data_IF_409133706182
#
_entry.id   IF_409133706182
#
_cell.length_a   1.000
_cell.length_b   1.000
_cell.length_c   1.000
_cell.angle_alpha   90.00
_cell.angle_beta   90.00
_cell.angle_gamma   90.00
#
_symmetry.space_group_name_H-M   'P 1'
#
loop_
_entity.id
_entity.type
_entity.pdbx_description
1 polymer ?
#
# COMPACT_ATOMS: atom_id res chain seq x y z
N UNK A 1 -5.90 -36.29 -60.54
CA UNK A 1 -5.46 -34.83 -60.71
C UNK A 1 -6.13 -33.90 -59.24
N UNK A 2 -5.50 -33.54 -58.20
CA UNK A 2 -5.43 -33.21 -56.84
C UNK A 2 -6.70 -32.79 -56.22
N UNK A 3 -7.39 -33.18 -55.32
CA UNK A 3 -7.92 -32.66 -54.73
C UNK A 3 -6.63 -31.60 -53.94
N UNK A 4 -7.49 -30.13 -53.47
CA UNK A 4 -6.84 -29.43 -52.69
C UNK A 4 -7.74 -29.28 -51.29
N UNK A 5 -6.93 -29.49 -50.09
CA UNK A 5 -7.57 -29.13 -49.00
C UNK A 5 -7.59 -27.74 -48.55
N UNK A 6 -8.35 -27.14 -47.98
CA UNK A 6 -9.22 -26.07 -47.35
C UNK A 6 -8.55 -25.77 -46.12
N UNK A 7 -7.68 -25.04 -45.77
CA UNK A 7 -6.96 -25.23 -44.75
C UNK A 7 -8.04 -23.22 -43.93
N UNK A 8 -9.10 -23.62 -43.38
CA UNK A 8 -9.69 -22.82 -42.27
C UNK A 8 -8.45 -22.52 -41.34
N UNK A 9 -8.30 -21.15 -41.14
CA UNK A 9 -7.32 -20.19 -40.20
C UNK A 9 -8.49 -19.98 -38.88
N UNK A 10 -8.21 -20.87 -37.84
CA UNK A 10 -9.02 -20.49 -36.14
C UNK A 10 -8.26 -19.45 -35.91
N UNK A 11 -8.98 -18.44 -35.64
CA UNK A 11 -8.81 -16.81 -34.68
C UNK A 11 -7.90 -17.18 -33.43
N UNK A 12 -7.18 -17.09 -33.40
CA UNK A 12 -6.51 -16.95 -31.71
C UNK A 12 -7.03 -16.18 -31.23
N UNK A 13 -8.06 -16.83 -30.18
CA UNK A 13 -8.51 -16.08 -28.75
C UNK A 13 -7.51 -15.38 -28.66
N UNK A 14 -7.86 -13.77 -27.70
CA UNK A 14 -6.62 -12.92 -27.19
C UNK A 14 -7.62 -13.44 -25.80
N UNK A 15 -6.65 -14.59 -24.83
CA UNK A 15 -6.83 -14.35 -23.57
C UNK A 15 -6.96 -13.34 -23.08
N UNK A 16 -8.30 -12.44 -22.96
CA UNK A 16 -8.31 -11.43 -22.02
C UNK A 16 -8.27 -11.97 -20.56
N UNK A 17 -7.26 -12.39 -19.63
CA UNK A 17 -7.41 -12.46 -18.52
C UNK A 17 -7.51 -11.10 -17.47
N UNK A 18 -8.99 -11.63 -17.39
CA UNK A 18 -9.73 -10.83 -16.47
C UNK A 18 -8.73 -10.59 -14.95
N UNK A 19 -8.14 -9.20 -14.82
CA UNK A 19 -7.39 -8.58 -13.92
C UNK A 19 -8.36 -8.66 -13.11
N UNK A 20 -8.49 -9.83 -11.79
CA UNK A 20 -9.04 -9.79 -10.67
C UNK A 20 -8.83 -8.85 -9.82
N UNK A 21 -9.22 -7.65 -9.19
CA UNK A 21 -8.50 -6.80 -8.41
C UNK A 21 -8.21 -7.43 -7.53
N UNK A 22 -6.66 -7.76 -7.17
CA UNK A 22 -6.04 -7.63 -6.29
C UNK A 22 -6.76 -7.26 -4.77
N UNK A 23 -6.37 -8.29 -3.32
CA UNK A 23 -7.78 -8.00 -2.43
C UNK A 23 -6.83 -6.59 -1.77
N UNK A 24 -7.93 -5.44 -1.41
CA UNK A 24 -7.38 -4.36 -1.37
C UNK A 24 -6.48 -5.08 0.30
N UNK A 25 -5.14 -4.55 0.48
CA UNK A 25 -4.37 -4.61 1.48
C UNK A 25 -5.03 -4.46 2.56
N UNK A 26 -4.44 -4.67 4.10
CA UNK A 26 -4.99 -4.07 5.06
C UNK A 26 -5.02 -2.25 5.28
N UNK A 27 -5.78 -2.01 6.11
CA UNK A 27 -6.51 -1.36 5.55
C UNK A 27 -5.26 0.17 6.97
N UNK A 28 -4.94 0.82 6.12
CA UNK A 28 -4.15 1.68 7.14
C UNK A 28 -4.22 2.26 8.35
N UNK A 29 -5.55 2.64 8.40
CA UNK A 29 -5.55 3.56 9.47
C UNK A 29 -6.20 2.19 10.75
N UNK A 30 -6.24 1.21 11.12
CA UNK A 30 -6.31 -0.19 11.91
C UNK A 30 -4.86 -0.70 11.85
N UNK A 31 -3.70 -0.34 11.46
CA UNK A 31 -2.28 -1.25 11.83
C UNK A 31 -1.28 0.08 12.43
N UNK A 32 -0.76 -0.64 13.73
CA UNK A 32 0.42 -0.44 14.42
C UNK A 32 1.34 0.24 13.81
N UNK A 33 2.27 0.64 14.13
CA UNK A 33 3.03 1.47 13.43
C UNK A 33 4.28 0.30 12.57
N UNK A 34 4.26 -0.62 13.33
CA UNK A 34 5.11 -1.53 12.88
C UNK A 34 4.41 -2.12 11.72
N UNK A 35 3.31 -2.71 11.83
CA UNK A 35 2.36 -3.05 10.64
C UNK A 35 2.37 -2.18 9.23
N UNK A 36 2.34 -0.38 9.80
CA UNK A 36 1.78 0.10 8.64
C UNK A 36 3.75 0.00 8.23
N UNK A 37 4.98 0.35 8.61
CA UNK A 37 5.76 0.36 8.02
C UNK A 37 6.42 -0.84 7.11
N UNK A 38 5.90 -2.20 7.74
CA UNK A 38 6.43 -3.55 6.87
C UNK A 38 4.94 -3.28 5.68
N UNK A 39 4.39 -3.24 5.47
CA UNK A 39 2.89 -3.04 4.60
C UNK A 39 3.93 -1.61 3.64
N UNK A 40 4.33 -0.75 4.00
CA UNK A 40 5.29 0.33 3.49
C UNK A 40 6.44 -0.56 2.89
N UNK A 41 7.65 -1.00 3.37
CA UNK A 41 8.75 -1.48 3.18
C UNK A 41 7.92 -2.70 1.94
N UNK A 42 7.16 -2.94 1.92
CA UNK A 42 6.76 -4.09 1.05
C UNK A 42 6.41 -3.42 -0.63
N UNK A 43 5.54 -2.60 -0.45
CA UNK A 43 4.85 -1.70 -1.39
C UNK A 43 6.44 -0.93 -2.10
N UNK A 44 7.58 -0.40 -1.45
CA UNK A 44 8.25 0.04 -2.05
C UNK A 44 9.42 -1.14 -2.72
N UNK A 45 9.48 -2.17 -1.87
CA UNK A 45 9.99 -3.29 -3.30
C UNK A 45 8.95 -3.70 -3.99
N UNK A 46 7.88 -3.67 -3.98
CA UNK A 46 7.01 -3.84 -5.16
C UNK A 46 7.24 -2.72 -6.58
N UNK A 47 7.02 -1.83 -6.45
CA UNK A 47 7.56 -0.19 -6.73
C UNK A 47 9.12 -0.33 -7.91
N UNK A 48 9.63 -1.13 -6.93
CA UNK A 48 11.03 -1.60 -7.69
C UNK A 48 11.25 -2.47 -8.98
N UNK A 49 10.01 -3.34 -8.89
CA UNK A 49 9.85 -4.36 -9.90
C UNK A 49 10.47 -3.68 -11.28
N UNK A 50 11.35 -4.34 -11.65
CA UNK A 50 11.59 -4.26 -13.47
C UNK A 50 10.54 -4.17 -14.43
N UNK A 51 9.22 -5.17 -13.87
CA UNK A 51 8.28 -4.90 -15.11
C UNK A 51 7.02 -4.68 -14.66
N UNK A 52 7.07 -3.82 -14.09
CA UNK A 52 5.74 -3.00 -13.64
C UNK A 52 5.06 -1.62 -14.48
N UNK A 53 3.85 -2.24 -14.71
CA UNK A 53 3.10 -1.27 -15.49
C UNK A 53 2.48 -0.07 -14.81
N UNK A 54 2.28 0.95 -15.78
CA UNK A 54 2.12 2.40 -15.03
C UNK A 54 1.01 1.87 -14.40
N UNK A 55 -0.35 1.55 -14.43
CA UNK A 55 -1.30 1.18 -13.78
C UNK A 55 -1.24 0.66 -12.67
N UNK A 56 -0.52 -0.25 -12.59
CA UNK A 56 0.16 -1.35 -11.39
C UNK A 56 0.94 -0.09 -10.26
N UNK A 57 1.37 0.68 -11.06
CA UNK A 57 2.65 1.48 -10.48
C UNK A 57 1.86 2.54 -9.49
N UNK A 58 0.99 3.14 -10.25
CA UNK A 58 -0.24 4.48 -9.51
C UNK A 58 -0.87 3.48 -7.90
N UNK A 59 -1.34 2.08 -8.50
CA UNK A 59 -1.58 1.99 -7.39
C UNK A 59 -1.19 1.46 -6.43
N UNK A 60 -0.05 0.66 -6.44
CA UNK A 60 1.30 0.35 -5.21
C UNK A 60 1.69 2.06 -4.73
N UNK A 61 1.83 3.05 -5.20
CA UNK A 61 2.15 4.64 -4.88
C UNK A 61 0.78 5.14 -4.28
N UNK A 62 0.01 4.72 -4.36
CA UNK A 62 -1.65 5.22 -3.39
C UNK A 62 -1.54 4.09 -2.25
N UNK A 63 -1.03 3.13 -2.62
CA UNK A 63 -0.62 2.36 -1.27
C UNK A 63 0.36 2.97 -0.31
N UNK A 64 1.67 3.01 -0.95
CA UNK A 64 2.88 2.89 0.01
C UNK A 64 2.34 4.48 0.88
N UNK A 65 1.81 5.42 -0.28
CA UNK A 65 1.30 6.85 0.58
C UNK A 65 0.53 6.97 1.56
N UNK A 66 -0.41 5.73 1.56
CA UNK A 66 -1.29 5.72 2.99
C UNK A 66 -0.43 4.85 4.17
N UNK A 67 0.26 4.29 3.92
CA UNK A 67 1.21 3.48 4.61
C UNK A 67 1.65 4.18 5.23
N UNK A 68 2.77 5.39 4.51
CA UNK A 68 3.45 6.54 5.13
C UNK A 68 2.58 7.11 6.41
N UNK A 69 1.80 8.08 5.37
CA UNK A 69 1.09 8.73 6.03
C UNK A 69 0.29 8.35 7.30
N UNK A 70 0.54 7.36 7.92
CA UNK A 70 -0.31 5.80 8.73
C UNK A 70 1.32 6.53 10.13
N UNK A 71 2.17 5.77 9.16
CA UNK A 71 3.47 6.24 10.04
C UNK A 71 3.78 7.35 10.12
N UNK A 72 3.53 8.72 9.85
CA UNK A 72 3.72 9.67 10.18
C UNK A 72 2.34 10.03 11.31
N UNK A 73 1.51 10.03 10.87
CA UNK A 73 0.35 10.63 12.38
C UNK A 73 0.51 9.83 13.44
N UNK A 74 0.90 8.39 13.70
CA UNK A 74 1.41 7.60 14.92
C UNK A 74 3.04 8.03 15.02
N UNK A 75 3.38 9.06 15.02
CA UNK A 75 5.22 9.28 15.37
C UNK A 75 4.39 10.50 15.76
N UNK A 76 4.01 11.77 14.85
CA UNK A 76 3.38 12.71 15.57
C UNK A 76 2.45 12.58 16.76
N UNK A 77 1.71 12.01 16.76
CA UNK A 77 1.14 11.50 18.33
C UNK A 77 2.04 10.96 19.40
N UNK A 78 2.75 10.18 19.45
CA UNK A 78 4.01 9.89 20.12
C UNK A 78 4.67 11.24 20.03
N UNK A 79 4.90 12.45 19.74
CA UNK A 79 5.41 13.32 19.58
C UNK A 79 4.74 14.30 20.75
N UNK A 80 3.51 14.44 20.67
CA UNK A 80 2.51 15.34 21.19
C UNK A 80 2.95 15.04 22.89
N UNK A 81 2.65 13.65 22.89
CA UNK A 81 3.14 12.61 24.44
C UNK A 81 4.52 13.01 25.05
N UNK A 82 5.33 13.44 24.12
CA UNK A 82 6.43 13.53 24.84
C UNK A 82 6.87 14.25 24.73
N UNK A 83 6.52 15.44 24.18
CA UNK A 83 6.29 16.99 24.60
C UNK A 83 5.59 17.52 25.84
N UNK A 84 4.72 16.13 25.82
CA UNK A 84 3.95 16.77 27.61
C UNK A 84 4.36 16.00 28.69
N UNK A 85 5.42 15.34 28.49
CA UNK A 85 6.11 14.19 29.56
C UNK A 85 6.95 15.23 30.32
N UNK A 86 6.52 15.04 31.55
CA UNK A 86 7.37 16.03 32.30
C UNK A 86 7.99 14.41 33.32
N UNK A 87 9.24 14.65 33.06
CA UNK A 87 10.00 13.16 34.01
C UNK A 87 10.12 13.37 35.31
N UNK A 88 9.70 14.54 36.14
CA UNK A 88 9.85 14.12 37.65
C UNK A 88 8.23 14.37 38.01
N UNK A 89 7.65 14.32 37.08
CA UNK A 89 6.10 13.32 37.34
C UNK A 89 5.48 12.37 36.37
N UNK A 90 6.01 11.56 36.01
CA UNK A 90 5.30 10.18 34.57
C UNK A 90 4.65 9.82 35.04
N UNK A 91 3.22 10.08 36.33
CA UNK A 91 2.13 9.17 36.24
C UNK A 91 1.58 10.98 35.85
N UNK A 92 1.50 12.05 35.52
CA UNK A 92 1.29 13.23 35.69
C UNK A 92 0.58 13.17 34.00
N UNK A 93 -1.44 13.31 34.07
CA UNK A 93 -1.39 13.27 33.06
C UNK A 93 -1.16 14.76 32.09
N UNK A 94 -1.36 14.29 30.65
CA UNK A 94 -1.08 15.81 29.91
C UNK A 94 -2.38 16.37 29.92
N UNK A 95 -2.02 17.52 30.68
CA UNK A 95 -2.63 18.91 31.00
C UNK A 95 -2.87 20.01 28.94
N UNK A 96 -4.38 19.51 29.09
CA UNK A 96 -4.21 20.40 27.79
C UNK A 96 -4.32 22.14 27.76
N UNK A 97 -3.68 22.65 26.87
CA UNK A 97 -3.22 24.30 27.26
C UNK A 97 -4.82 24.52 27.16
N UNK A 98 -5.44 25.35 27.88
CA UNK A 98 -5.91 26.70 28.04
C UNK A 98 -5.55 28.00 27.36
N UNK A 99 -6.00 28.14 26.62
CA UNK A 99 -5.26 29.76 25.62
C UNK A 99 -5.65 30.95 26.20
#
# INVERSE_FOLDING_TARGET
MTDLPSGGGKPRARSTTRTAAAPAGPRPETLTYREAQAALEQSLVELQAEDLDVERMTEVYQRARAYADRCDTLLQAVEAQVLLWDPDQPDRPPQPQSP
#
